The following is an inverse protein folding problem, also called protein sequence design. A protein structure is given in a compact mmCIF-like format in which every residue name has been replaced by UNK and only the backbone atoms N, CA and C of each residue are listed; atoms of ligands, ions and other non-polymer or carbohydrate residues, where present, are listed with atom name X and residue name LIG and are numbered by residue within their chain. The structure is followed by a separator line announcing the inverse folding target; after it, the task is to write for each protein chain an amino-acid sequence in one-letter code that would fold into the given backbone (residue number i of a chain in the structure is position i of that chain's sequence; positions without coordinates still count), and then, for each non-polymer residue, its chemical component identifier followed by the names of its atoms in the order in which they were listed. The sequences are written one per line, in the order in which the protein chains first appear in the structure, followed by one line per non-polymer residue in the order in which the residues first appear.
data_IF_425179560774
#
_entry.id   IF_425179560774
#
_cell.length_a   1.000
_cell.length_b   1.000
_cell.length_c   1.000
_cell.angle_alpha   90.00
_cell.angle_beta   90.00
_cell.angle_gamma   90.00
#
_symmetry.space_group_name_H-M   'P 1'
#
loop_
_entity.id
_entity.type
_entity.pdbx_description
1 polymer ?
#
# COMPACT_ATOMS: atom_id res chain seq x y z
N UNK A 1 -17.21 -10.54 -4.87
CA UNK A 1 -18.34 -11.19 -4.42
C UNK A 1 -18.56 -12.36 -5.30
N UNK A 2 -18.25 -13.75 -4.30
CA UNK A 2 -19.24 -14.89 -5.50
C UNK A 2 -20.82 -14.62 -4.50
N UNK A 3 -21.37 -15.07 -4.52
CA UNK A 3 -22.84 -15.47 -3.66
C UNK A 3 -22.83 -16.61 -3.53
N UNK A 4 -23.30 -17.09 -2.16
CA UNK A 4 -23.44 -18.39 -1.44
C UNK A 4 -24.66 -19.10 -1.72
N UNK A 5 -24.20 -20.84 -1.97
CA UNK A 5 -25.08 -21.54 -2.15
C UNK A 5 -25.07 -22.29 -1.14
N UNK A 6 -26.35 -22.36 -0.62
CA UNK A 6 -26.73 -23.67 0.33
C UNK A 6 -26.53 -25.07 -0.38
N UNK A 7 -25.65 -25.97 0.31
CA UNK A 7 -25.76 -27.56 -0.09
C UNK A 7 -27.08 -28.04 0.22
N UNK A 8 -27.56 -28.66 -0.96
CA UNK A 8 -28.42 -29.69 -0.77
C UNK A 8 -28.74 -30.32 0.30
N UNK A 9 -29.66 -30.11 1.15
CA UNK A 9 -30.35 -31.04 2.56
C UNK A 9 -30.45 -32.62 2.58
N UNK A 10 -29.88 -33.10 1.30
CA UNK A 10 -29.86 -34.59 1.12
C UNK A 10 -28.49 -35.01 1.35
N UNK A 11 -27.74 -33.92 1.49
CA UNK A 11 -25.80 -34.16 1.77
C UNK A 11 -26.18 -34.17 3.41
N UNK A 12 -26.96 -33.49 4.17
CA UNK A 12 -26.80 -32.97 5.34
C UNK A 12 -25.44 -31.88 5.62
N UNK A 13 -25.12 -30.64 4.65
CA UNK A 13 -24.35 -29.66 4.59
C UNK A 13 -24.99 -28.81 5.15
N UNK A 14 -25.40 -28.52 6.00
CA UNK A 14 -26.20 -27.24 6.44
C UNK A 14 -25.21 -25.43 6.50
N UNK A 15 -23.76 -25.91 5.95
CA UNK A 15 -23.51 -24.50 5.50
C UNK A 15 -23.41 -23.76 4.07
N UNK A 16 -23.14 -22.89 3.99
CA UNK A 16 -22.86 -22.42 2.45
C UNK A 16 -21.16 -22.44 1.98
N UNK A 17 -21.88 -22.46 0.41
CA UNK A 17 -20.33 -23.48 -0.34
C UNK A 17 -20.22 -22.11 -1.40
N UNK A 18 -18.84 -21.30 -1.24
CA UNK A 18 -19.05 -20.28 -2.36
C UNK A 18 -19.80 -20.86 -4.01
N UNK A 19 -20.64 -20.19 -4.54
CA UNK A 19 -20.73 -20.34 -5.80
C UNK A 19 -19.96 -19.76 -6.28
N UNK A 20 -19.44 -20.52 -7.37
CA UNK A 20 -18.62 -20.18 -8.63
C UNK A 20 -19.60 -19.57 -9.87
N UNK A 21 -19.48 -18.19 -9.95
CA UNK A 21 -20.40 -18.20 -11.01
C UNK A 21 -21.63 -17.78 -11.39
N UNK A 22 -22.21 -17.92 -12.43
CA UNK A 22 -23.86 -18.01 -12.57
C UNK A 22 -24.54 -19.45 -11.88
N UNK A 23 -23.79 -20.45 -11.89
CA UNK A 23 -24.46 -21.69 -10.80
C UNK A 23 -24.41 -21.21 -9.34
N UNK A 24 -24.02 -20.43 -9.07
CA UNK A 24 -23.83 -19.99 -7.42
C UNK A 24 -25.01 -19.38 -7.40
N UNK A 25 -25.22 -18.25 -8.04
CA UNK A 25 -26.62 -17.40 -8.61
C UNK A 25 -27.76 -17.74 -8.36
N UNK A 26 -27.68 -19.19 -9.77
CA UNK A 26 -28.70 -19.36 -9.80
C UNK A 26 -29.40 -20.50 -8.94
N UNK A 27 -28.32 -21.30 -8.16
CA UNK A 27 -28.73 -21.78 -6.92
C UNK A 27 -28.96 -21.30 -5.67
N UNK A 28 -28.29 -19.69 -5.39
CA UNK A 28 -29.06 -19.11 -4.55
C UNK A 28 -30.12 -18.36 -4.94
N UNK A 29 -30.88 -17.80 -5.81
CA UNK A 29 -31.34 -17.52 -6.40
C UNK A 29 -32.84 -18.29 -6.40
N UNK A 30 -33.08 -19.58 -6.41
CA UNK A 30 -33.34 -20.59 -6.73
C UNK A 30 -34.72 -20.77 -5.32
N UNK A 31 -33.92 -20.44 -4.24
CA UNK A 31 -34.76 -20.09 -3.00
C UNK A 31 -34.66 -20.52 -2.15
N UNK A 32 -33.14 -21.05 -1.76
CA UNK A 32 -32.61 -21.19 -0.45
C UNK A 32 -32.44 -20.15 0.21
N UNK A 33 -32.25 -19.09 -0.02
CA UNK A 33 -31.84 -18.14 0.73
C UNK A 33 -32.94 -17.15 0.71
N UNK A 34 -33.64 -15.68 2.30
CA UNK A 34 -34.41 -15.19 2.38
C UNK A 34 -34.27 -13.67 1.36
N UNK A 35 -33.27 -13.74 0.39
CA UNK A 35 -33.31 -12.71 -0.31
C UNK A 35 -34.02 -12.53 -1.60
N UNK A 36 -34.73 -11.87 -1.93
CA UNK A 36 -34.89 -11.76 -3.37
C UNK A 36 -34.75 -12.27 -4.22
N UNK A 37 -34.86 -13.72 -5.38
CA UNK A 37 -33.72 -13.99 -6.14
C UNK A 37 -34.00 -13.13 -7.13
N UNK A 38 -35.05 -12.31 -8.01
CA UNK A 38 -35.36 -11.97 -9.54
C UNK A 38 -34.41 -10.66 -9.67
N UNK A 39 -34.41 -9.88 -8.07
CA UNK A 39 -33.28 -8.86 -8.31
C UNK A 39 -32.12 -8.88 -8.77
N UNK A 40 -31.44 -10.21 -8.27
CA UNK A 40 -29.65 -10.96 -8.66
C UNK A 40 -29.96 -11.14 -10.18
N UNK A 41 -30.89 -11.56 -10.88
CA UNK A 41 -30.62 -11.56 -12.07
C UNK A 41 -30.50 -10.44 -12.86
N UNK A 42 -30.86 -8.81 -12.79
CA UNK A 42 -31.11 -7.96 -13.18
C UNK A 42 -29.93 -6.53 -13.26
N UNK A 43 -29.42 -6.70 -11.95
CA UNK A 43 -28.50 -5.79 -11.93
C UNK A 43 -26.92 -6.27 -11.55
N UNK A 44 -25.85 -6.39 -11.82
CA UNK A 44 -25.01 -5.99 -11.47
C UNK A 44 -24.06 -5.57 -9.95
N UNK A 45 -24.95 -5.07 -8.90
CA UNK A 45 -24.87 -4.32 -8.35
C UNK A 45 -23.10 -4.56 -7.37
N UNK A 46 -22.31 -3.53 -7.19
CA UNK A 46 -20.63 -3.88 -6.50
C UNK A 46 -21.53 -4.23 -5.21
N UNK A 47 -20.78 -5.24 -4.97
CA UNK A 47 -20.94 -5.73 -3.08
C UNK A 47 -19.49 -6.12 -2.53
N UNK A 48 -19.64 -6.46 -1.32
CA UNK A 48 -18.64 -6.18 -0.34
C UNK A 48 -19.11 -7.47 1.39
N UNK A 49 -18.33 -7.64 1.61
CA UNK A 49 -18.29 -8.81 2.37
C UNK A 49 -17.53 -8.34 3.75
N UNK A 50 -18.68 -8.03 5.01
CA UNK A 50 -17.75 -7.84 5.93
C UNK A 50 -17.39 -9.24 7.06
N UNK A 51 -16.06 -9.45 7.42
CA UNK A 51 -16.05 -10.63 8.36
C UNK A 51 -15.73 -10.36 9.82
N UNK A 52 -16.58 -10.73 11.00
CA UNK A 52 -16.29 -10.80 12.09
C UNK A 52 -15.78 -11.68 12.39
N UNK A 53 -14.43 -12.45 12.71
CA UNK A 53 -14.01 -13.37 13.74
C UNK A 53 -13.74 -13.53 15.18
N UNK A 54 -14.33 -13.87 15.74
CA UNK A 54 -13.74 -14.63 17.25
C UNK A 54 -13.40 -16.04 17.30
N UNK A 55 -13.07 -16.18 18.44
CA UNK A 55 -12.35 -17.22 18.97
C UNK A 55 -12.82 -19.12 18.31
N UNK A 56 -14.00 -18.97 18.13
CA UNK A 56 -14.79 -20.06 18.28
C UNK A 56 -15.95 -19.39 16.90
N UNK A 57 -16.06 -18.46 15.93
CA UNK A 57 -17.03 -18.13 15.48
C UNK A 57 -16.63 -17.02 14.33
N UNK A 58 -17.38 -17.36 12.94
CA UNK A 58 -17.16 -16.59 12.16
C UNK A 58 -18.23 -15.91 11.30
N UNK A 59 -18.58 -14.54 11.96
CA UNK A 59 -20.06 -14.12 11.09
C UNK A 59 -19.77 -13.45 9.98
N UNK A 60 -20.21 -13.42 8.84
CA UNK A 60 -20.50 -12.77 7.45
C UNK A 60 -21.55 -12.02 7.03
N UNK A 61 -21.31 -10.73 6.42
CA UNK A 61 -21.96 -9.85 6.66
C UNK A 61 -22.03 -9.14 5.21
N UNK A 62 -22.85 -9.66 4.25
CA UNK A 62 -22.80 -8.91 2.99
C UNK A 62 -23.36 -8.10 2.21
N UNK A 63 -22.93 -6.72 1.78
CA UNK A 63 -23.56 -5.53 1.58
C UNK A 63 -23.51 -5.54 -0.16
N UNK A 64 -24.94 -4.93 -0.44
CA UNK A 64 -25.19 -4.33 -1.81
C UNK A 64 -24.80 -2.61 -1.95
N UNK A 65 -24.07 -2.53 -2.92
CA UNK A 65 -24.00 -0.81 -2.87
C UNK A 65 -24.64 -0.61 -3.88
N UNK A 66 -25.85 0.63 -3.78
CA UNK A 66 -26.80 1.18 -4.15
C UNK A 66 -26.42 2.55 -4.62
N UNK A 67 -27.49 3.43 -5.06
CA UNK A 67 -26.93 5.05 -4.77
C UNK A 67 -26.30 5.93 -5.90
N UNK A 68 -26.00 6.85 -5.78
CA UNK A 68 -25.45 8.07 -6.57
C UNK A 68 -23.66 7.57 -6.02
N UNK A 69 -23.15 8.07 -6.82
CA UNK A 69 -21.54 7.66 -7.04
C UNK A 69 -20.81 8.74 -5.95
N UNK A 70 -21.58 9.76 -5.36
CA UNK A 70 -21.00 10.74 -4.57
C UNK A 70 -22.22 10.74 -3.31
N UNK A 71 -23.05 10.00 -2.91
CA UNK A 71 -23.55 9.13 -1.91
C UNK A 71 -24.08 7.96 -1.55
N UNK A 72 -22.91 7.01 -2.04
CA UNK A 72 -23.38 5.40 -1.76
C UNK A 72 -24.39 5.14 -0.90
N UNK A 73 -25.27 4.07 -1.05
CA UNK A 73 -25.79 3.51 0.08
C UNK A 73 -25.57 2.20 0.26
N UNK A 74 -25.47 1.62 1.28
CA UNK A 74 -24.86 0.18 1.53
C UNK A 74 -26.18 -0.42 2.41
N UNK A 75 -26.81 -1.37 1.60
CA UNK A 75 -28.04 -2.15 1.82
C UNK A 75 -27.20 -3.63 2.35
N UNK A 76 -27.17 -4.18 3.64
CA UNK A 76 -26.99 -5.27 3.90
C UNK A 76 -28.05 -6.50 3.03
N UNK A 77 -27.73 -7.35 2.46
CA UNK A 77 -28.41 -8.26 1.69
C UNK A 77 -28.08 -9.61 1.85
N UNK A 78 -27.09 -10.65 2.34
CA UNK A 78 -26.67 -11.33 3.16
C UNK A 78 -26.01 -11.13 4.61
N UNK A 79 -26.41 -12.31 5.47
CA UNK A 79 -25.30 -12.68 6.70
C UNK A 79 -25.52 -14.12 7.14
N UNK A 80 -24.74 -14.38 7.58
CA UNK A 80 -24.42 -15.69 8.22
C UNK A 80 -23.38 -15.85 9.46
N UNK A 81 -23.42 -16.62 10.17
CA UNK A 81 -22.53 -16.89 10.78
C UNK A 81 -21.54 -18.40 11.17
N UNK A 82 -20.69 -19.04 11.59
CA UNK A 82 -20.09 -20.28 11.50
C UNK A 82 -19.87 -20.10 12.83
N UNK A 83 -19.93 -20.94 13.88
CA UNK A 83 -19.67 -21.01 15.45
C UNK A 83 -19.16 -22.65 15.43
N UNK A 84 -17.53 -22.96 15.72
CA UNK A 84 -16.90 -24.44 15.82
C UNK A 84 -17.62 -24.82 17.53
N UNK A 85 -17.47 -25.74 17.68
CA UNK A 85 -17.92 -26.77 18.38
C UNK A 85 -17.40 -27.93 18.81
N UNK A 86 -17.64 -28.87 19.75
CA UNK A 86 -16.89 -30.45 20.05
C UNK A 86 -17.55 -31.28 18.68
N UNK A 87 -18.68 -30.84 17.84
CA UNK A 87 -18.97 -31.77 17.00
C UNK A 87 -18.64 -31.25 15.74
N UNK A 88 -17.96 -30.26 15.61
CA UNK A 88 -18.01 -29.54 13.74
C UNK A 88 -18.62 -28.38 13.94
N UNK A 89 -18.68 -27.79 12.71
CA UNK A 89 -19.14 -26.37 12.97
C UNK A 89 -20.56 -26.42 12.64
N UNK A 90 -21.36 -25.51 13.51
CA UNK A 90 -22.48 -24.57 13.02
C UNK A 90 -22.93 -23.47 12.60
N UNK A 91 -23.67 -23.96 11.34
CA UNK A 91 -24.43 -22.42 10.31
C UNK A 91 -25.40 -21.69 11.08
N UNK A 92 -25.65 -20.68 11.52
CA UNK A 92 -26.61 -19.37 11.61
C UNK A 92 -26.89 -18.50 10.35
N UNK A 93 -27.94 -18.73 9.71
CA UNK A 93 -28.49 -17.58 8.78
C UNK A 93 -28.70 -16.35 9.84
N UNK A 94 -28.39 -14.77 9.70
CA UNK A 94 -28.31 -14.00 10.26
C UNK A 94 -28.57 -13.26 10.06
N UNK A 95 -29.77 -12.93 9.11
CA UNK A 95 -30.47 -11.55 8.67
C UNK A 95 -31.02 -10.82 9.48
N UNK A 96 -31.03 -11.32 10.87
CA UNK A 96 -31.78 -10.76 12.04
C UNK A 96 -31.19 -10.15 12.53
N UNK A 97 -31.31 -8.77 12.43
CA UNK A 97 -30.97 -7.03 12.42
C UNK A 97 -29.75 -6.78 13.57
N UNK A 98 -28.56 -6.90 12.79
CA UNK A 98 -27.09 -6.07 13.04
C UNK A 98 -27.15 -4.97 12.01
N UNK A 99 -27.64 -3.98 11.92
CA UNK A 99 -26.95 -3.12 11.46
C UNK A 99 -25.86 -2.88 12.40
N UNK A 100 -24.60 -3.35 12.01
CA UNK A 100 -23.33 -2.66 12.10
C UNK A 100 -22.56 -1.63 10.50
N UNK A 101 -23.13 -0.44 11.07
CA UNK A 101 -22.77 0.43 9.95
C UNK A 101 -21.28 1.25 10.21
N UNK A 102 -20.62 0.93 9.80
CA UNK A 102 -18.83 2.08 10.05
C UNK A 102 -19.60 3.30 9.36
N UNK A 103 -20.06 3.96 10.35
CA UNK A 103 -20.06 5.74 10.50
C UNK A 103 -18.79 6.31 10.25
N UNK A 104 -18.60 6.63 8.99
CA UNK A 104 -17.35 7.89 9.05
C UNK A 104 -18.12 9.18 9.38
N UNK A 105 -17.64 10.28 9.98
CA UNK A 105 -18.24 11.24 9.92
C UNK A 105 -17.07 12.35 10.24
N UNK A 106 -17.23 13.35 9.34
CA UNK A 106 -15.79 14.27 9.51
C UNK A 106 -16.16 15.11 10.33
N UNK A 107 -15.34 15.28 11.60
CA UNK A 107 -15.67 16.05 12.35
C UNK A 107 -14.33 17.56 12.55
N UNK A 108 -13.29 17.35 11.82
CA UNK A 108 -12.46 18.26 11.44
C UNK A 108 -11.92 18.51 10.51
N UNK A 109 -11.16 19.56 10.34
CA UNK A 109 -10.51 19.88 8.50
C UNK A 109 -8.98 21.09 9.11
N UNK A 110 -7.92 20.75 8.19
CA UNK A 110 -7.20 22.04 8.17
C UNK A 110 -6.58 22.23 6.49
N UNK A 111 -6.43 23.22 6.29
CA UNK A 111 -5.96 23.64 5.43
C UNK A 111 -5.02 24.63 5.27
N UNK A 112 -3.76 24.56 4.21
CA UNK A 112 -2.81 24.97 4.79
C UNK A 112 -2.89 26.37 3.73
N UNK A 113 -4.11 26.80 2.83
CA UNK A 113 -4.36 27.83 2.02
C UNK A 113 -3.31 27.91 1.12
N UNK A 114 -2.33 26.59 0.42
CA UNK A 114 -1.11 26.47 -0.36
C UNK A 114 -2.18 25.77 -1.29
N UNK A 115 -1.40 26.55 -2.39
CA UNK A 115 -1.66 25.43 -4.30
C UNK A 115 -0.37 25.11 -4.32
N UNK A 116 -0.39 24.03 -4.74
CA UNK A 116 0.80 23.45 -5.79
C UNK A 116 0.34 23.03 -7.08
N UNK A 117 0.66 23.17 -7.71
CA UNK A 117 -0.19 23.61 -9.52
C UNK A 117 0.63 21.85 -10.18
N UNK A 118 2.00 21.41 -9.50
CA UNK A 118 2.53 20.07 -10.10
C UNK A 118 2.37 19.14 -8.88
N UNK A 119 1.53 19.14 -7.60
CA UNK A 119 1.28 18.09 -7.11
C UNK A 119 0.20 18.20 -5.43
N UNK A 120 0.81 17.34 -4.72
CA UNK A 120 0.04 17.60 -3.29
C UNK A 120 0.85 19.15 -2.69
N UNK A 121 -0.15 19.02 -1.45
CA UNK A 121 1.31 20.22 -0.89
C UNK A 121 0.88 19.55 0.66
N UNK A 122 -0.03 19.04 1.32
CA UNK A 122 0.59 18.20 2.71
C UNK A 122 0.28 16.58 2.05
N UNK A 123 1.20 15.98 2.27
CA UNK A 123 1.46 14.16 1.54
C UNK A 123 1.70 12.90 3.01
N UNK A 124 2.60 13.25 3.63
CA UNK A 124 2.77 12.47 4.39
C UNK A 124 2.70 13.17 6.25
N UNK A 125 1.57 12.05 6.23
CA UNK A 125 1.53 12.73 7.66
C UNK A 125 0.95 11.57 8.93
N UNK A 126 1.74 11.98 10.42
CA UNK A 126 1.71 11.24 11.24
C UNK A 126 1.25 11.70 12.70
N UNK A 127 0.87 10.97 13.52
CA UNK A 127 0.12 11.44 14.78
C UNK A 127 0.40 11.16 16.13
N UNK A 128 0.90 11.98 16.53
CA UNK A 128 1.06 11.63 18.80
C UNK A 128 -0.25 11.33 19.01
N UNK A 129 -0.50 10.00 19.13
CA UNK A 129 -1.31 9.67 20.21
C UNK A 129 -1.19 9.93 22.08
N UNK A 130 -0.25 10.23 22.15
CA UNK A 130 -0.28 10.41 23.70
C UNK A 130 0.20 12.23 23.82
N UNK A 131 0.51 12.84 22.68
CA UNK A 131 0.16 14.60 23.16
C UNK A 131 -0.90 14.80 22.15
N UNK A 132 -2.09 13.99 20.84
CA UNK A 132 -2.54 14.86 20.65
C UNK A 132 -2.16 15.30 18.96
N UNK A 133 -1.19 15.72 19.26
CA UNK A 133 -0.95 16.58 17.76
C UNK A 133 -0.37 15.65 16.31
N UNK A 134 -0.94 16.22 15.26
CA UNK A 134 -0.46 15.30 13.92
C UNK A 134 0.52 15.98 13.33
N UNK A 135 1.28 15.93 12.74
CA UNK A 135 2.50 16.09 12.05
C UNK A 135 2.43 16.08 10.65
N UNK A 136 2.08 17.02 9.73
CA UNK A 136 2.38 16.44 8.19
C UNK A 136 3.50 17.50 7.16
N UNK A 137 4.08 16.76 5.99
CA UNK A 137 4.67 17.36 5.40
C UNK A 137 4.84 18.32 4.93
N UNK A 138 5.17 19.32 4.80
CA UNK A 138 4.68 20.68 3.75
C UNK A 138 5.76 20.34 2.57
N UNK A 139 5.52 19.62 1.55
CA UNK A 139 6.80 19.80 0.21
C UNK A 139 6.81 21.12 -0.62
N UNK A 140 6.09 22.04 -0.30
CA UNK A 140 6.31 23.30 -0.70
C UNK A 140 7.36 24.31 -0.25
N UNK A 141 7.27 24.15 1.20
CA UNK A 141 7.77 24.92 1.75
C UNK A 141 9.40 24.85 2.83
N UNK A 142 9.26 23.17 2.73
CA UNK A 142 10.19 22.71 3.76
C UNK A 142 9.96 22.87 5.42
N UNK A 143 8.65 23.06 5.50
CA UNK A 143 7.94 23.32 6.61
C UNK A 143 7.47 21.82 7.33
N UNK A 144 7.47 21.44 8.45
CA UNK A 144 6.70 20.33 8.91
C UNK A 144 5.52 21.17 9.60
N UNK A 145 4.06 21.16 10.01
CA UNK A 145 2.97 21.78 9.89
C UNK A 145 2.68 20.68 11.16
N UNK A 146 2.73 21.26 12.48
CA UNK A 146 1.78 20.41 13.61
C UNK A 146 0.63 21.11 13.91
N UNK A 147 -0.55 20.05 13.90
CA UNK A 147 -1.84 20.03 13.71
C UNK A 147 -2.61 19.72 15.28
N UNK A 148 -3.24 20.69 15.91
CA UNK A 148 -3.78 20.02 17.29
C UNK A 148 -5.49 19.18 16.93
N UNK A 149 -5.08 17.75 17.30
CA UNK A 149 -6.47 16.87 17.00
C UNK A 149 -6.91 16.74 18.24
N UNK A 150 -7.10 17.32 19.16
CA UNK A 150 -7.72 16.79 20.25
C UNK A 150 -8.50 17.97 20.72
N UNK A 151 -9.70 17.53 21.37
CA UNK A 151 -10.84 17.96 21.76
C UNK A 151 -11.73 18.79 20.57
N UNK A 152 -11.87 18.25 19.46
CA UNK A 152 -12.76 18.94 18.42
C UNK A 152 -13.90 17.62 18.23
N UNK A 153 -14.15 18.08 19.84
CA UNK A 153 -15.87 17.73 19.77
C UNK A 153 -16.96 18.61 19.00
N UNK A 154 -17.11 17.72 17.07
CA UNK A 154 -18.09 18.27 16.51
C UNK A 154 -19.44 18.66 16.76
N UNK A 155 -19.99 18.78 17.17
CA UNK A 155 -21.47 18.60 17.49
C UNK A 155 -22.72 18.79 16.41
N UNK A 156 -21.94 19.83 15.56
CA UNK A 156 -22.83 20.21 14.25
C UNK A 156 -21.95 21.19 13.00
N UNK A 157 -20.73 21.47 13.37
CA UNK A 157 -19.85 21.67 12.61
C UNK A 157 -18.81 21.03 12.12
N UNK A 158 -18.56 21.05 11.29
CA UNK A 158 -16.78 20.71 10.66
C UNK A 158 -15.91 21.89 11.42
N UNK A 159 -15.03 21.50 12.24
CA UNK A 159 -14.03 22.27 13.25
C UNK A 159 -13.31 22.97 11.89
N UNK A 160 -12.56 23.89 11.71
CA UNK A 160 -11.28 24.37 11.26
C UNK A 160 -10.54 24.07 11.81
N UNK A 161 -9.23 23.42 11.91
CA UNK A 161 -8.26 23.32 12.52
C UNK A 161 -7.05 24.76 12.22
N UNK A 162 -6.44 25.16 13.18
CA UNK A 162 -4.95 25.81 13.14
C UNK A 162 -4.05 25.15 12.95
N UNK A 163 -2.88 25.27 12.11
CA UNK A 163 -1.61 24.19 12.13
C UNK A 163 -0.74 25.35 12.68
N UNK A 164 0.61 24.80 12.93
CA UNK A 164 1.72 26.17 13.13
C UNK A 164 2.34 24.89 12.48
N UNK A 165 3.29 25.81 11.48
CA UNK A 165 4.71 25.70 10.90
C UNK A 165 5.89 25.58 11.46
N UNK A 166 6.43 24.40 11.52
CA UNK A 166 7.87 24.42 11.85
C UNK A 166 8.92 24.10 10.38
N UNK A 167 10.00 25.06 10.40
CA UNK A 167 11.01 25.21 9.21
C UNK A 167 12.05 23.93 9.76
N UNK A 168 11.54 23.04 9.15
CA UNK A 168 12.62 21.81 9.34
C UNK A 168 14.10 22.12 8.24
N UNK A 169 13.53 23.10 7.36
CA UNK A 169 14.99 23.12 6.25
C UNK A 169 16.06 24.02 7.05
N UNK A 170 15.14 25.35 7.31
CA UNK A 170 16.21 26.20 8.48
C UNK A 170 16.87 25.00 9.56
N UNK A 171 15.89 24.15 10.20
CA UNK A 171 16.68 23.37 11.17
C UNK A 171 17.98 22.72 11.02
N UNK A 172 17.37 21.59 10.03
CA UNK A 172 18.70 21.21 9.23
C UNK A 172 20.16 21.63 8.42
N UNK A 173 19.91 22.57 7.65
CA UNK A 173 20.83 23.25 7.34
C UNK A 173 21.51 24.12 8.11
N UNK A 174 21.55 24.22 9.66
CA UNK A 174 21.79 25.03 10.59
C UNK A 174 22.89 23.93 11.63
N UNK A 175 22.24 23.30 11.87
CA UNK A 175 22.72 22.04 12.66
C UNK A 175 23.30 20.95 11.57
N UNK A 176 23.26 20.73 10.79
CA UNK A 176 24.18 19.91 9.69
C UNK A 176 25.16 20.67 8.31
N UNK A 177 26.19 20.70 9.05
CA UNK A 177 27.09 21.60 7.63
C UNK A 177 27.67 21.02 6.59
N UNK A 178 27.17 21.43 5.89
CA UNK A 178 27.60 20.55 4.61
C UNK A 178 26.91 20.26 4.08
N UNK A 179 25.37 19.98 4.20
CA UNK A 179 24.70 19.38 3.62
C UNK A 179 23.22 20.45 3.05
N UNK A 180 22.69 20.02 1.67
CA UNK A 180 21.94 20.46 1.33
C UNK A 180 21.13 20.61 1.03
N UNK A 181 19.82 20.98 1.65
CA UNK A 181 18.07 20.24 2.09
C UNK A 181 17.60 20.67 0.19
N UNK A 182 17.05 19.35 0.30
CA UNK A 182 16.68 19.06 -1.61
C UNK A 182 15.03 19.07 -1.06
N UNK A 183 14.76 18.10 0.00
CA UNK A 183 13.04 17.62 -0.26
C UNK A 183 12.91 17.17 1.27
N UNK A 184 12.26 17.15 1.65
CA UNK A 184 11.18 16.20 3.25
C UNK A 184 10.03 15.71 2.66
N UNK A 185 10.55 14.61 2.66
CA UNK A 185 9.37 13.45 1.98
C UNK A 185 8.74 12.52 2.93
N UNK A 186 9.11 12.12 4.32
CA UNK A 186 8.44 11.57 5.42
C UNK A 186 8.26 12.03 6.76
N UNK A 187 7.47 11.56 7.71
CA UNK A 187 7.56 11.50 8.92
C UNK A 187 6.92 10.83 9.73
N UNK A 188 7.61 10.51 10.60
CA UNK A 188 6.93 9.39 11.73
C UNK A 188 7.08 9.91 13.45
N UNK A 189 6.03 9.26 13.90
CA UNK A 189 5.93 9.48 15.40
C UNK A 189 6.47 8.43 16.04
N UNK A 190 7.06 8.41 17.00
CA UNK A 190 7.84 6.80 18.11
C UNK A 190 6.30 6.75 18.95
N UNK A 191 6.45 5.58 18.51
CA UNK A 191 5.08 4.85 19.42
C UNK A 191 5.06 5.55 20.79
N UNK A 192 5.88 5.34 21.36
CA UNK A 192 5.78 6.42 23.11
C UNK A 192 5.54 7.70 23.01
N UNK A 193 5.62 8.53 22.06
CA UNK A 193 5.33 9.70 21.56
C UNK A 193 5.98 10.65 22.21
N UNK A 194 7.47 10.35 22.48
CA UNK A 194 8.54 11.77 22.55
C UNK A 194 9.51 11.66 21.57
N UNK A 195 9.39 11.10 20.80
CA UNK A 195 10.20 11.62 19.72
C UNK A 195 9.35 11.29 18.22
N UNK A 196 10.04 12.48 17.57
CA UNK A 196 9.39 12.31 16.02
C UNK A 196 10.90 12.30 14.89
N UNK A 197 10.10 11.75 14.00
CA UNK A 197 12.01 11.70 12.45
C UNK A 197 11.15 12.00 11.34
N UNK A 198 12.15 13.08 11.07
CA UNK A 198 11.26 13.21 9.02
C UNK A 198 12.97 13.10 7.85
N UNK A 199 12.39 12.03 7.42
CA UNK A 199 13.60 11.86 6.16
C UNK A 199 13.64 13.33 5.40
N UNK A 200 14.95 13.20 4.99
CA UNK A 200 14.97 14.63 4.13
C UNK A 200 16.24 14.17 2.89
N UNK A 201 15.60 14.23 1.64
CA UNK A 201 16.94 14.23 0.62
C UNK A 201 17.96 15.19 0.08
N UNK A 202 18.80 14.98 0.03
CA UNK A 202 19.86 16.22 -0.49
C UNK A 202 19.59 16.70 -1.40
N UNK A 203 19.99 18.06 -1.66
CA UNK A 203 19.67 18.67 -3.04
C UNK A 203 20.55 18.26 -4.53
N UNK A 204 21.20 17.66 -3.89
CA UNK A 204 21.98 16.58 -4.85
C UNK A 204 21.47 15.15 -4.81
N UNK A 205 20.75 14.70 -5.79
CA UNK A 205 20.42 13.23 -5.37
C UNK A 205 21.07 12.30 -5.17
N UNK A 206 21.96 12.48 -5.35
CA UNK A 206 22.99 10.98 -5.67
C UNK A 206 23.67 11.68 -4.12
N UNK A 207 23.67 12.34 -3.61
CA UNK A 207 24.13 12.80 -2.09
C UNK A 207 23.65 11.93 -0.95
N UNK A 208 24.22 11.32 0.07
CA UNK A 208 23.21 10.98 1.01
C UNK A 208 22.17 12.00 1.69
N UNK A 209 20.96 11.44 2.35
CA UNK A 209 20.17 12.20 3.29
C UNK A 209 20.51 12.43 4.23
N UNK A 210 19.68 12.72 5.09
CA UNK A 210 19.42 12.68 6.61
C UNK A 210 18.11 12.55 7.25
N UNK A 211 17.93 11.85 8.54
CA UNK A 211 17.06 11.57 9.38
C UNK A 211 17.55 12.65 10.62
N UNK A 212 16.69 13.93 10.18
CA UNK A 212 16.43 14.83 11.72
C UNK A 212 15.49 14.16 12.89
N UNK A 213 15.93 14.45 13.99
CA UNK A 213 15.15 13.92 15.19
C UNK A 213 15.04 14.88 16.07
N UNK A 214 13.46 15.26 16.63
CA UNK A 214 13.04 15.84 17.41
C UNK A 214 12.26 15.35 19.08
N UNK A 215 12.54 16.38 19.90
CA UNK A 215 11.37 15.52 20.96
C UNK A 215 10.35 16.63 20.62
N UNK A 216 9.53 15.97 21.41
CA UNK A 216 7.62 15.88 20.85
C UNK A 216 7.37 17.04 22.21
N UNK A 217 7.01 18.01 21.78
CA UNK A 217 6.49 18.95 23.21
C UNK A 217 4.57 18.52 23.43
N UNK A 218 4.21 18.78 24.41
CA UNK A 218 2.72 18.57 24.73
C UNK A 218 1.84 19.39 24.09
N UNK A 219 2.08 20.71 23.77
CA UNK A 219 1.73 21.64 23.42
C UNK A 219 1.89 21.52 21.65
N UNK A 220 2.49 20.25 21.31
CA UNK A 220 2.76 20.28 19.74
C UNK A 220 4.00 21.28 18.88
N UNK A 221 5.10 21.81 20.19
CA UNK A 221 6.41 22.04 19.95
C UNK A 221 7.61 20.85 19.26
N UNK A 222 8.30 21.14 18.69
CA UNK A 222 9.60 20.41 18.46
C UNK A 222 10.32 20.46 18.79
N UNK A 223 11.78 19.90 19.97
CA UNK A 223 13.13 20.25 20.25
C UNK A 223 14.08 20.13 18.81
N UNK A 224 14.64 20.44 18.89
CA UNK A 224 15.69 19.68 17.61
C UNK A 224 16.65 19.13 18.58
N UNK A 225 16.60 17.50 18.20
CA UNK A 225 17.68 16.27 19.13
C UNK A 225 18.40 16.14 18.79
N UNK A 226 18.72 15.60 16.84
CA UNK A 226 19.94 14.61 16.63
C UNK A 226 19.70 14.78 15.12
N UNK A 227 20.62 14.82 14.30
CA UNK A 227 20.51 14.27 12.71
C UNK A 227 21.37 12.87 12.49
N UNK A 228 20.89 12.34 11.34
CA UNK A 228 21.80 10.94 11.41
C UNK A 228 21.85 11.03 9.88
N UNK A 229 22.85 10.88 9.56
CA UNK A 229 23.13 10.53 7.72
C UNK A 229 21.70 9.15 7.45
N UNK A 230 21.84 9.12 6.52
CA UNK A 230 20.83 8.29 5.78
C UNK A 230 21.77 7.43 4.77
N UNK A 231 20.62 6.78 4.17
CA UNK A 231 21.27 6.44 2.44
C UNK A 231 20.77 7.56 1.59
N UNK A 232 21.01 7.60 0.39
CA UNK A 232 20.93 8.52 -0.85
C UNK A 232 19.42 8.13 -1.26
N UNK A 233 18.84 9.56 -1.07
CA UNK A 233 16.99 9.91 -1.25
C UNK A 233 15.99 9.20 -0.34
N UNK A 234 15.88 9.02 1.06
CA UNK A 234 15.63 8.62 1.83
C UNK A 234 13.92 8.64 1.68
N UNK A 235 13.22 7.98 1.65
CA UNK A 235 11.69 8.33 1.10
C UNK A 235 11.08 8.12 2.23
N UNK A 236 10.82 7.23 2.67
CA UNK A 236 10.04 6.94 3.68
C UNK A 236 10.75 6.51 5.50
N UNK A 237 10.43 6.99 6.39
CA UNK A 237 11.09 7.15 7.62
C UNK A 237 9.90 5.94 9.10
N UNK A 238 10.51 5.23 9.56
CA UNK A 238 9.49 5.08 10.70
C UNK A 238 10.27 4.29 11.76
N UNK A 239 9.38 4.18 12.77
CA UNK A 239 9.85 3.67 14.08
C UNK A 239 9.62 2.43 14.56
N UNK A 240 10.17 1.60 15.33
CA UNK A 240 10.25 -0.28 15.83
C UNK A 240 8.80 0.28 16.80
N UNK A 241 8.09 -0.62 17.00
CA UNK A 241 7.19 -0.63 18.12
C UNK A 241 7.79 -0.31 19.49
N UNK A 242 8.68 -0.88 19.56
CA UNK A 242 9.50 -0.66 20.88
C UNK A 242 10.10 0.72 21.33
N UNK A 243 10.14 1.76 20.07
CA UNK A 243 10.45 2.72 19.54
C UNK A 243 11.78 2.92 20.22
N UNK A 244 13.02 1.49 19.91
CA UNK A 244 14.36 2.09 19.82
C UNK A 244 14.94 2.42 18.87
N UNK A 245 14.08 1.71 17.85
CA UNK A 245 14.93 2.39 16.07
C UNK A 245 14.22 2.83 15.24
N UNK A 246 14.76 3.65 14.23
CA UNK A 246 14.19 4.32 13.24
C UNK A 246 14.95 3.56 12.30
N UNK A 247 14.11 3.12 11.14
CA UNK A 247 14.11 2.70 9.68
C UNK A 247 13.66 3.37 8.92
N UNK A 248 14.28 3.79 7.66
CA UNK A 248 14.42 4.20 6.68
C UNK A 248 14.27 3.78 4.72
N UNK A 249 13.69 3.84 4.38
CA UNK A 249 14.13 3.36 3.07
C UNK A 249 14.36 4.21 1.92
N UNK A 250 15.49 3.92 1.95
CA UNK A 250 16.40 5.25 0.87
C UNK A 250 16.35 4.36 -0.38
N UNK A 251 16.04 5.12 -1.59
CA UNK A 251 15.58 4.42 -2.41
C UNK A 251 16.46 4.28 -3.76
N UNK A 252 17.96 5.76 -3.55
CA UNK A 252 18.48 5.57 -4.55
C UNK A 252 18.02 5.43 -6.27
N UNK A 253 17.10 6.33 -6.57
CA UNK A 253 16.53 6.54 -7.97
C UNK A 253 17.49 7.26 -8.78
N UNK A 254 17.77 6.59 -10.09
CA UNK A 254 18.39 7.31 -11.09
C UNK A 254 17.37 8.51 -11.59
N UNK A 255 17.12 9.74 -10.95
CA UNK A 255 16.65 10.76 -11.40
C UNK A 255 16.79 11.15 -12.77
N UNK A 256 17.99 11.20 -13.18
CA UNK A 256 18.05 11.39 -14.47
C UNK A 256 18.06 10.35 -15.77
N UNK A 257 17.52 9.34 -15.45
CA UNK A 257 17.06 7.94 -16.14
C UNK A 257 18.52 7.35 -16.25
N UNK A 258 18.63 6.25 -17.60
CA UNK A 258 19.48 5.14 -17.38
C UNK A 258 20.50 5.84 -18.61
N UNK A 259 20.87 6.86 -18.79
CA UNK A 259 21.63 7.38 -20.47
C UNK A 259 22.96 7.11 -19.70
N UNK A 260 23.73 7.21 -20.77
CA UNK A 260 25.52 6.76 -20.39
C UNK A 260 25.63 8.19 -19.54
N UNK A 261 26.62 7.99 -18.48
CA UNK A 261 26.56 9.24 -18.05
C UNK A 261 25.99 9.76 -16.22
N UNK A 262 24.61 9.19 -16.59
CA UNK A 262 23.31 9.33 -15.43
C UNK A 262 24.54 8.53 -14.25
N UNK A 263 24.27 8.77 -13.37
CA UNK A 263 24.03 8.27 -12.09
C UNK A 263 23.05 7.89 -11.11
N UNK A 264 23.42 5.89 -11.05
CA UNK A 264 22.53 5.73 -10.58
C UNK A 264 22.57 5.24 -8.83
N UNK A 265 22.33 5.48 -7.77
CA UNK A 265 22.37 5.24 -6.43
C UNK A 265 21.98 3.57 -6.27
N UNK A 266 22.80 3.70 -5.31
CA UNK A 266 22.49 1.71 -4.38
C UNK A 266 21.07 2.55 -3.88
N UNK A 267 20.18 1.65 -3.69
CA UNK A 267 18.87 1.41 -2.48
C UNK A 267 19.40 1.08 -1.43
N UNK A 268 19.22 1.78 -0.23
CA UNK A 268 19.36 1.04 0.93
C UNK A 268 18.15 1.06 2.54
N UNK A 269 18.53 1.00 3.37
CA UNK A 269 18.08 0.26 4.32
C UNK A 269 18.42 0.76 5.28
N UNK A 270 18.47 2.52 5.55
CA UNK A 270 19.15 3.19 7.29
C UNK A 270 17.99 2.23 8.39
N UNK A 271 19.13 1.88 9.53
CA UNK A 271 19.08 1.55 10.68
C UNK A 271 19.48 2.53 11.67
N UNK A 272 19.06 2.87 12.85
CA UNK A 272 18.99 3.76 13.77
C UNK A 272 18.92 2.87 14.98
N UNK A 273 20.09 2.25 15.97
CA UNK A 273 19.27 2.16 17.00
C UNK A 273 19.46 3.36 18.55
N UNK A 274 18.49 3.90 18.82
CA UNK A 274 18.42 4.88 19.60
C UNK A 274 19.43 4.90 20.86
N UNK A 275 18.84 3.55 21.62
CA UNK A 275 20.20 3.26 23.10
C UNK A 275 21.26 3.36 22.77
N UNK A 276 21.99 2.88 21.38
CA UNK A 276 23.44 3.43 21.42
C UNK A 276 24.04 4.47 20.66
N UNK A 277 22.89 5.00 19.76
CA UNK A 277 23.64 5.98 18.45
C UNK A 277 24.13 5.29 17.13
N UNK A 278 24.03 4.10 16.97
CA UNK A 278 24.55 3.24 15.93
C UNK A 278 23.64 3.52 14.78
N UNK A 279 24.47 4.16 13.49
CA UNK A 279 23.98 3.87 12.15
C UNK A 279 24.23 2.81 11.34
N UNK A 280 23.39 2.00 10.98
CA UNK A 280 24.05 1.18 9.37
C UNK A 280 22.91 0.92 7.88
N UNK A 281 23.43 1.09 7.19
CA UNK A 281 23.31 0.97 6.02
C UNK A 281 23.07 0.07 5.62
N UNK A 282 21.98 -0.64 5.02
CA UNK A 282 22.11 -2.30 4.69
C UNK A 282 21.62 -2.22 3.31
N UNK A 283 22.59 -2.60 2.49
CA UNK A 283 22.46 -2.71 1.03
C UNK A 283 22.02 -3.68 0.50
N UNK A 284 21.72 -4.16 -0.92
CA UNK A 284 21.58 -5.24 -1.70
C UNK A 284 22.88 -5.93 -2.17
N UNK A 285 24.16 -5.65 -2.14
CA UNK A 285 25.10 -5.93 -3.10
C UNK A 285 25.46 -7.49 -2.07
N UNK A 286 24.76 -8.21 -1.32
CA UNK A 286 24.94 -9.76 -1.05
C UNK A 286 24.17 -10.47 -2.76
N UNK A 287 23.57 -9.82 -3.25
CA UNK A 287 22.26 -10.55 -4.14
C UNK A 287 23.09 -9.94 -5.55
N UNK A 288 24.20 -9.48 -5.67
CA UNK A 288 24.83 -9.09 -7.02
C UNK A 288 25.34 -10.28 -7.87
N UNK A 289 25.39 -11.49 -7.13
CA UNK A 289 26.63 -12.46 -7.40
C UNK A 289 25.59 -12.99 -8.80
N UNK A 290 25.73 -13.31 -9.65
CA UNK A 290 25.35 -14.34 -11.03
C UNK A 290 24.23 -15.35 -10.02
N UNK A 291 24.29 -15.81 -9.46
CA UNK A 291 23.85 -17.19 -8.44
C UNK A 291 22.56 -16.36 -7.93
N UNK A 292 22.90 -15.56 -6.99
CA UNK A 292 21.89 -15.07 -6.25
C UNK A 292 20.86 -13.76 -6.95
N UNK A 293 21.00 -13.52 -8.08
CA UNK A 293 20.35 -12.44 -9.42
C UNK A 293 19.60 -13.63 -9.80
N UNK A 294 19.99 -14.96 -10.42
CA UNK A 294 18.90 -15.66 -11.39
C UNK A 294 17.60 -16.68 -10.13
N UNK A 295 18.74 -16.51 -8.80
CA UNK A 295 17.35 -17.17 -7.62
C UNK A 295 16.50 -16.23 -7.76
N UNK A 296 16.31 -14.82 -7.71
CA UNK A 296 15.28 -13.82 -7.36
C UNK A 296 14.69 -13.81 -8.72
N UNK A 297 14.94 -13.81 -9.96
CA UNK A 297 14.66 -13.72 -11.12
C UNK A 297 13.60 -15.11 -10.87
N UNK A 298 14.01 -15.96 -10.69
CA UNK A 298 13.69 -17.39 -10.76
C UNK A 298 12.44 -17.07 -9.95
N UNK A 299 12.46 -16.84 -8.90
CA UNK A 299 11.09 -15.98 -7.59
C UNK A 299 10.53 -15.21 -8.29
N UNK A 300 10.51 -14.34 -9.75
CA UNK A 300 9.01 -13.71 -9.80
C UNK A 300 9.69 -12.41 -9.32
N UNK A 301 11.14 -12.03 -8.94
CA UNK A 301 11.67 -10.40 -8.41
C UNK A 301 11.73 -9.85 -10.16
N UNK A 302 11.31 -8.55 -10.47
CA UNK A 302 11.92 -7.88 -11.55
C UNK A 302 12.50 -7.28 -11.35
N UNK A 303 13.86 -7.57 -12.32
CA UNK A 303 15.42 -6.97 -12.14
C UNK A 303 15.27 -6.89 -13.75
N UNK A 304 16.12 -5.06 -13.69
CA UNK A 304 16.34 -4.77 -15.05
C UNK A 304 17.52 -5.17 -15.29
N UNK A 305 17.54 -5.75 -17.21
CA UNK A 305 18.77 -6.22 -17.81
C UNK A 305 20.27 -5.70 -17.14
N UNK A 306 21.31 -6.41 -16.81
CA UNK A 306 22.70 -5.52 -16.98
C UNK A 306 22.67 -4.60 -16.21
N UNK A 307 21.86 -4.61 -15.16
CA UNK A 307 22.08 -3.61 -13.65
C UNK A 307 22.00 -4.64 -12.35
N UNK A 308 22.89 -4.76 -11.40
CA UNK A 308 22.92 -5.30 -10.57
C UNK A 308 21.92 -5.12 -9.19
N UNK A 309 21.67 -5.96 -8.88
CA UNK A 309 20.28 -6.05 -7.68
C UNK A 309 20.54 -4.81 -6.70
N UNK A 310 21.49 -4.64 -6.05
CA UNK A 310 22.17 -3.63 -5.26
C UNK A 310 21.93 -2.24 -5.61
N UNK A 311 21.44 -1.85 -7.23
CA UNK A 311 21.29 -0.67 -7.69
C UNK A 311 20.07 -0.54 -7.98
N UNK A 312 19.31 -1.39 -8.51
CA UNK A 312 18.15 -1.85 -9.25
C UNK A 312 17.03 -2.35 -8.44
N UNK A 313 17.45 -2.09 -7.22
CA UNK A 313 16.11 -2.94 -6.17
C UNK A 313 16.20 -1.41 -5.43
N UNK A 314 14.87 -0.24 -4.79
CA UNK A 314 14.78 0.56 -4.95
C UNK A 314 13.46 0.58 -4.04
N UNK A 315 14.07 0.81 -2.54
CA UNK A 315 13.21 0.73 -1.19
C UNK A 315 12.16 2.33 -1.36
N UNK A 316 10.78 1.49 -1.28
CA UNK A 316 9.69 2.27 -0.71
C UNK A 316 9.76 2.68 0.90
N UNK A 317 8.70 1.49 0.78
CA UNK A 317 7.53 1.92 2.02
C UNK A 317 8.35 0.55 3.11
N UNK A 318 8.38 0.61 4.39
CA UNK A 318 8.83 -0.27 5.75
C UNK A 318 7.63 -0.17 6.41
N UNK A 319 7.73 -1.79 6.59
CA UNK A 319 6.57 -2.12 8.07
C UNK A 319 7.55 -2.63 8.96
N UNK A 320 7.40 -2.58 10.32
CA UNK A 320 8.29 -3.18 10.91
C UNK A 320 7.63 -3.62 12.69
N UNK A 321 8.44 -5.06 13.27
CA UNK A 321 8.13 -5.33 14.24
C UNK A 321 9.53 -4.99 14.92
N UNK A 322 9.71 -5.04 16.02
CA UNK A 322 10.84 -5.02 17.01
C UNK A 322 12.15 -6.04 16.76
N UNK A 323 11.70 -6.94 16.00
CA UNK A 323 13.08 -7.77 15.02
C UNK A 323 13.07 -7.84 13.67
N UNK A 324 12.17 -7.67 12.99
CA UNK A 324 11.82 -7.92 11.61
C UNK A 324 11.47 -6.94 11.38
N UNK A 325 11.75 -6.26 9.98
CA UNK A 325 11.04 -4.99 8.80
C UNK A 325 11.24 -6.05 7.28
N UNK A 326 10.31 -5.43 7.16
CA UNK A 326 9.56 -6.07 5.79
C UNK A 326 9.64 -4.33 4.94
N UNK A 327 9.74 -4.34 4.23
CA UNK A 327 10.72 -3.12 3.32
C UNK A 327 10.13 -3.73 1.39
N UNK A 328 9.31 -2.85 1.03
CA UNK A 328 8.41 -2.86 -0.52
C UNK A 328 9.47 -2.34 -0.96
N UNK A 329 9.69 -2.76 -2.38
CA UNK A 329 10.74 -2.74 -3.79
C UNK A 329 10.17 -2.74 -5.09
N UNK A 330 8.80 -1.45 -4.83
CA UNK A 330 7.76 -1.02 -5.44
C UNK A 330 7.84 -2.01 -6.96
N UNK A 331 9.15 -1.52 -8.14
CA UNK A 331 9.53 -1.50 -9.17
C UNK A 331 10.09 -2.87 -9.41
N UNK A 332 11.03 -3.67 -8.40
CA UNK A 332 10.86 -4.78 -8.31
C UNK A 332 10.12 -5.99 -8.25
N UNK A 333 8.39 -5.41 -7.61
CA UNK A 333 7.63 -6.44 -7.80
C UNK A 333 8.34 -6.94 -6.51
N UNK A 334 8.39 -6.61 -5.26
CA UNK A 334 9.21 -7.82 -4.38
C UNK A 334 9.15 -6.82 -2.31
N UNK A 335 9.19 -7.54 -1.99
CA UNK A 335 9.45 -7.37 -0.67
C UNK A 335 10.61 -8.11 0.13
N UNK A 336 11.46 -6.98 0.81
CA UNK A 336 12.53 -7.07 1.50
C UNK A 336 12.40 -8.00 2.96
N UNK A 337 12.84 -8.59 3.46
CA UNK A 337 12.61 -8.98 4.86
C UNK A 337 14.28 -8.83 5.14
N UNK A 338 14.46 -8.13 6.39
CA UNK A 338 15.57 -7.67 7.43
C UNK A 338 15.42 -7.94 8.70
N UNK A 339 16.12 -8.72 9.01
CA UNK A 339 16.67 -8.93 10.66
C UNK A 339 17.26 -7.64 11.03
N UNK A 340 16.39 -7.26 12.17
CA UNK A 340 16.81 -6.10 13.04
C UNK A 340 18.15 -6.46 13.91
N UNK A 341 18.26 -7.70 14.10
CA UNK A 341 19.25 -7.96 15.26
C UNK A 341 20.56 -8.70 14.62
N UNK A 342 20.78 -9.25 13.64
CA UNK A 342 21.53 -9.57 12.94
C UNK A 342 21.79 -8.08 11.73
N UNK A 343 21.23 -6.86 11.76
CA UNK A 343 21.08 -6.14 10.84
C UNK A 343 21.66 -6.56 9.41
N UNK A 344 20.82 -7.49 8.71
CA UNK A 344 21.14 -7.92 7.72
C UNK A 344 19.43 -7.76 6.55
N UNK A 345 20.03 -8.55 5.25
CA UNK A 345 18.71 -8.12 4.13
C UNK A 345 18.93 -10.06 4.56
N UNK A 346 17.49 -10.93 4.93
CA UNK A 346 18.10 -12.00 4.81
C UNK A 346 17.30 -12.29 3.46
N UNK A 347 15.97 -11.60 2.99
CA UNK A 347 15.61 -12.59 1.96
C UNK A 347 14.91 -11.35 0.99
N UNK A 348 14.42 -11.56 0.01
CA UNK A 348 13.86 -10.72 -1.29
C UNK A 348 12.57 -12.15 -1.68
N UNK A 349 11.46 -11.46 -1.52
CA UNK A 349 10.36 -12.46 -2.25
C UNK A 349 9.31 -11.62 -3.20
N UNK A 350 9.25 -12.29 -4.04
CA UNK A 350 7.69 -11.65 -5.38
C UNK A 350 6.84 -11.23 -4.72
N UNK A 351 6.58 -10.35 -4.60
CA UNK A 351 4.83 -9.88 -4.48
C UNK A 351 4.02 -10.83 -5.42
N UNK A 352 4.21 -11.30 -6.76
CA UNK A 352 3.22 -11.78 -7.43
C UNK A 352 2.48 -11.36 -8.31
N UNK A 353 1.05 -11.61 -8.74
CA UNK A 353 0.51 -11.47 -10.00
C UNK A 353 -0.65 -11.20 -9.63
N UNK A 354 -1.64 -10.29 -9.67
CA UNK A 354 -3.16 -10.56 -9.91
C UNK A 354 -3.72 -11.51 -11.24
N UNK A 355 -4.63 -12.71 -11.12
CA UNK A 355 -4.91 -12.89 -12.19
C UNK A 355 -6.19 -12.89 -12.34
N UNK A 356 -6.49 -11.88 -13.65
CA UNK A 356 -7.80 -11.16 -13.94
C UNK A 356 -8.50 -12.64 -14.66
N UNK A 357 -8.32 -13.05 -14.49
CA UNK A 357 -8.98 -14.71 -15.08
C UNK A 357 -9.83 -15.28 -14.32
N UNK A 358 -9.64 -15.17 -12.75
CA UNK A 358 -9.79 -15.61 -11.50
C UNK A 358 -10.53 -14.45 -11.18
N UNK A 359 -10.21 -13.20 -10.57
CA UNK A 359 -10.78 -12.20 -10.03
C UNK A 359 -10.86 -10.91 -10.98
N UNK A 360 -12.19 -10.74 -11.66
CA UNK A 360 -12.56 -10.15 -12.28
C UNK A 360 -12.24 -8.68 -11.98
N UNK A 361 -12.19 -7.76 -12.76
CA UNK A 361 -11.27 -6.39 -12.09
C UNK A 361 -12.46 -5.43 -13.55
N UNK A 362 -12.10 -4.11 -13.23
CA UNK A 362 -13.00 -3.32 -14.47
C UNK A 362 -11.93 -2.32 -14.71
N UNK A 363 -11.61 -2.49 -16.02
CA UNK A 363 -10.35 -1.46 -16.86
C UNK A 363 -10.60 -0.39 -17.89
N UNK A 364 -12.12 -0.68 -18.02
CA UNK A 364 -12.96 0.51 -18.81
C UNK A 364 -12.95 1.79 -18.00
N UNK A 365 -12.42 3.11 -18.07
CA UNK A 365 -12.17 3.78 -17.45
C UNK A 365 -13.44 4.95 -18.13
N UNK A 366 -14.20 4.70 -19.35
CA UNK A 366 -15.50 5.50 -20.23
C UNK A 366 -16.43 5.15 -20.21
N UNK A 367 -16.95 4.39 -20.09
CA UNK A 367 -18.43 3.78 -19.96
C UNK A 367 -19.27 4.32 -18.62
N UNK A 368 -18.50 4.89 -17.19
CA UNK A 368 -18.94 5.88 -16.55
C UNK A 368 -19.79 4.08 -15.40
N UNK A 369 -19.44 3.01 -15.59
CA UNK A 369 -20.60 2.05 -14.81
C UNK A 369 -19.09 1.26 -14.49
N UNK A 370 -19.32 0.26 -13.75
CA UNK A 370 -18.70 -0.63 -12.49
C UNK A 370 -19.37 -1.86 -13.39
N UNK A 371 -17.98 -2.41 -13.95
CA UNK A 371 -18.34 -3.82 -14.53
C UNK A 371 -17.20 -4.76 -14.28
N UNK A 372 -17.01 -5.53 -13.71
CA UNK A 372 -15.73 -5.62 -13.53
C UNK A 372 -16.22 -7.28 -14.53
N UNK A 373 -14.57 -7.77 -15.36
CA UNK A 373 -14.90 -8.63 -16.22
C UNK A 373 -13.81 -9.26 -15.99
N UNK A 374 -13.99 -11.21 -16.46
CA UNK A 374 -12.48 -11.41 -16.57
C UNK A 374 -11.58 -11.43 -17.87
N UNK A 375 -10.73 -11.49 -17.48
CA UNK A 375 -9.63 -11.14 -19.20
C UNK A 375 -9.09 -12.69 -18.63
N UNK A 376 -9.25 -13.43 -20.20
CA UNK A 376 -7.94 -14.81 -20.21
C UNK A 376 -6.64 -14.18 -20.11
N UNK A 377 -5.63 -15.07 -19.79
CA UNK A 377 -4.48 -14.13 -20.19
C UNK A 377 -3.99 -12.97 -19.20
N UNK A 378 -4.63 -12.27 -18.70
CA UNK A 378 -4.11 -10.87 -18.11
C UNK A 378 -3.51 -11.30 -17.07
N UNK A 379 -2.60 -10.32 -16.19
CA UNK A 379 -1.81 -10.60 -15.20
C UNK A 379 -1.77 -8.93 -14.52
N UNK A 380 -2.03 -8.76 -13.74
CA UNK A 380 -1.68 -7.33 -12.94
C UNK A 380 -0.61 -7.83 -12.21
N UNK A 381 0.28 -6.98 -12.60
CA UNK A 381 1.96 -6.51 -11.33
C UNK A 381 1.16 -6.00 -10.14
N UNK A 382 1.41 -5.98 -8.99
CA UNK A 382 1.31 -5.81 -8.17
C UNK A 382 2.18 -4.13 -8.06
N UNK A 383 3.08 -4.62 -7.50
CA UNK A 383 4.01 -3.19 -7.46
C UNK A 383 3.69 -2.65 -5.85
N UNK A 384 4.03 -3.24 -5.04
CA UNK A 384 3.33 -2.72 -3.41
C UNK A 384 4.39 -1.31 -3.02
N UNK A 385 3.70 -0.84 -2.61
CA UNK A 385 3.81 0.75 -2.13
C UNK A 385 3.74 0.94 -0.66
N UNK A 386 2.76 0.89 -0.20
CA UNK A 386 2.71 0.99 1.44
C UNK A 386 2.01 0.10 1.77
N UNK A 387 2.62 -0.16 3.33
CA UNK A 387 2.62 -1.44 3.67
C UNK A 387 2.52 -1.24 5.20
N UNK A 388 1.26 -2.46 5.52
CA UNK A 388 1.06 -2.13 7.19
C UNK A 388 1.46 -3.79 7.55
N UNK A 389 1.75 -4.61 8.89
CA UNK A 389 1.50 -5.57 9.48
C UNK A 389 0.57 -5.56 10.42
N UNK A 390 -0.12 -6.59 10.51
CA UNK A 390 -0.71 -7.13 11.64
C UNK A 390 -0.45 -8.77 12.40
N UNK A 391 -0.93 -8.56 13.23
CA UNK A 391 -0.75 -10.02 14.04
C UNK A 391 -2.41 -10.89 13.80
N UNK A 392 -2.38 -12.15 14.08
CA UNK A 392 -3.56 -12.73 13.94
C UNK A 392 -2.78 -14.62 14.28
N UNK A 393 -3.21 -14.75 15.33
CA UNK A 393 -2.94 -16.10 15.90
C UNK A 393 -1.78 -16.75 15.93
N UNK A 394 -0.81 -15.69 16.12
CA UNK A 394 0.42 -15.62 16.25
C UNK A 394 1.53 -16.08 14.97
N UNK A 395 0.31 -15.48 13.97
CA UNK A 395 1.23 -15.05 12.79
C UNK A 395 1.57 -13.64 12.45
N UNK A 396 1.82 -13.63 11.89
CA UNK A 396 2.33 -11.29 11.38
C UNK A 396 1.72 -11.95 9.63
N UNK A 397 0.57 -10.99 9.14
CA UNK A 397 0.37 -10.49 8.26
C UNK A 397 1.13 -9.73 7.85
N UNK A 398 1.25 -9.62 6.30
CA UNK A 398 1.89 -8.36 5.76
C UNK A 398 0.38 -7.91 4.81
N UNK A 399 -0.15 -6.11 4.63
CA UNK A 399 -0.83 -6.07 3.76
C UNK A 399 -0.03 -4.91 2.93
N UNK A 400 -0.63 -4.86 1.93
CA UNK A 400 0.23 -3.85 0.46
C UNK A 400 -0.55 -3.12 0.25
N UNK A 401 -0.93 -1.72 -0.18
CA UNK A 401 -1.30 -0.91 -1.24
C UNK A 401 -0.83 -1.05 -2.80
N UNK A 402 -1.03 -1.93 -3.62
CA UNK A 402 -0.62 -2.54 -4.92
C UNK A 402 -0.86 -1.14 -5.97
N UNK A 403 -0.31 -0.38 -6.48
CA UNK A 403 -0.08 0.67 -7.34
C UNK A 403 -0.20 -0.14 -9.03
N UNK A 404 0.92 -1.33 -9.34
CA UNK A 404 1.08 -1.64 -10.61
C UNK A 404 2.14 -0.44 -11.22
N UNK A 405 3.06 0.22 -10.38
CA UNK A 405 3.63 1.77 -11.01
C UNK A 405 4.76 0.57 -11.60
N UNK A 406 4.98 1.46 -12.76
CA UNK A 406 6.58 1.34 -13.20
C UNK A 406 7.53 2.46 -13.25
N UNK A 407 8.64 1.66 -14.08
CA UNK A 407 9.96 3.17 -14.09
C UNK A 407 9.60 3.98 -14.86
N UNK A 408 9.45 5.23 -14.71
CA UNK A 408 9.39 6.81 -15.29
C UNK A 408 10.46 7.70 -14.98
N UNK A 409 11.70 7.65 -15.67
CA UNK A 409 12.72 8.36 -15.44
C UNK A 409 13.14 9.07 -16.44
N UNK A 410 12.90 10.74 -16.50
CA UNK A 410 13.16 11.38 -17.37
C UNK A 410 13.03 11.13 -18.57
N UNK A 411 13.27 10.55 -19.50
CA UNK A 411 12.41 10.39 -20.57
C UNK A 411 12.32 8.28 -20.87
N UNK A 412 12.90 7.96 -19.76
CA UNK A 412 13.09 6.50 -20.07
C UNK A 412 11.41 5.96 -19.09
N UNK A 413 10.51 5.13 -19.93
CA UNK A 413 9.34 4.85 -19.32
C UNK A 413 9.03 3.26 -19.99
N UNK A 414 9.23 2.61 -19.22
CA UNK A 414 8.81 1.28 -19.04
C UNK A 414 7.25 0.67 -19.16
N UNK A 415 6.41 1.48 -20.02
CA UNK A 415 5.23 1.11 -20.23
C UNK A 415 4.95 1.32 -21.67
N UNK A 416 3.80 0.24 -22.01
CA UNK A 416 3.17 0.50 -23.60
C UNK A 416 1.85 0.94 -23.54
N UNK A 417 1.10 2.07 -23.67
CA UNK A 417 -0.13 2.12 -24.05
C UNK A 417 -0.95 1.39 -24.92
N UNK A 418 -1.71 0.63 -25.17
CA UNK A 418 -2.34 0.08 -25.84
C UNK A 418 -3.94 0.53 -26.11
N UNK A 419 -4.36 0.99 -27.38
CA UNK A 419 -5.80 1.25 -27.78
C UNK A 419 -6.14 0.17 -28.24
N UNK A 420 -7.39 -0.85 -27.80
CA UNK A 420 -7.82 -1.97 -28.91
C UNK A 420 -8.92 -1.27 -29.35
N UNK A 421 -9.78 -0.15 -28.90
CA UNK A 421 -10.40 0.48 -29.80
C UNK A 421 -10.39 0.83 -30.92
N UNK A 422 -8.95 1.28 -31.03
CA UNK A 422 -7.86 1.14 -32.16
C UNK A 422 -7.71 -0.19 -33.01
N UNK A 423 -8.00 -1.13 -32.36
CA UNK A 423 -7.53 -2.44 -32.89
C UNK A 423 -6.15 -2.50 -32.88
N UNK A 424 -5.53 -2.04 -31.81
CA UNK A 424 -4.15 -2.32 -31.36
C UNK A 424 -4.37 -3.40 -30.35
N UNK A 425 -2.87 -4.12 -30.36
CA UNK A 425 -2.88 -5.26 -29.52
C UNK A 425 -1.82 -4.85 -28.37
N UNK A 426 -1.33 -5.69 -27.11
CA UNK A 426 -0.94 -5.76 -26.39
C UNK A 426 0.25 -6.24 -26.90
N UNK A 427 1.91 -5.47 -26.34
CA UNK A 427 3.32 -5.39 -27.00
C UNK A 427 3.85 -6.69 -27.32
N UNK A 428 3.74 -7.94 -26.95
CA UNK A 428 3.74 -8.99 -27.55
C UNK A 428 3.00 -9.58 -28.48
N UNK A 429 1.69 -8.83 -28.93
CA UNK A 429 0.37 -8.82 -29.88
C UNK A 429 -0.40 -10.55 -29.32
N UNK A 430 -0.10 -10.64 -28.20
CA UNK A 430 -0.67 -12.38 -27.52
C UNK A 430 -2.31 -11.68 -26.80
N UNK A 431 -2.61 -10.69 -26.69
CA UNK A 431 -3.55 -9.87 -26.30
C UNK A 431 -4.44 -8.96 -26.98
N UNK A 432 -5.46 -9.54 -27.96
CA UNK A 432 -6.57 -8.72 -29.11
C UNK A 432 -7.67 -8.31 -28.32
N UNK A 433 -8.32 -7.16 -29.12
CA UNK A 433 -9.90 -6.91 -28.07
C UNK A 433 -10.83 -8.54 -28.70
N UNK A 434 -10.23 -9.36 -29.73
CA UNK A 434 -11.20 -10.19 -29.77
C UNK A 434 -10.51 -11.60 -28.91
N UNK A 435 -9.45 -11.50 -28.30
CA UNK A 435 -9.49 -13.20 -27.30
C UNK A 435 -9.63 -12.11 -25.63
N UNK A 436 -9.38 -10.62 -25.90
CA UNK A 436 -9.40 -10.47 -24.40
C UNK A 436 -10.69 -9.68 -23.90
N UNK A 437 -11.93 -9.10 -25.23
CA UNK A 437 -12.65 -8.41 -24.75
C UNK A 437 -12.74 -6.77 -24.73
N UNK A 438 -11.58 -6.46 -24.50
CA UNK A 438 -10.56 -5.39 -24.22
C UNK A 438 -11.46 -3.90 -25.38
N UNK A 439 -12.03 -2.91 -25.19
CA UNK A 439 -12.50 -2.33 -26.00
C UNK A 439 -11.79 -0.67 -25.60
N UNK A 440 -10.86 -0.71 -24.73
CA UNK A 440 -10.42 1.06 -24.17
C UNK A 440 -8.52 0.87 -24.42
N UNK A 441 -8.48 2.15 -23.70
CA UNK A 441 -6.73 1.75 -23.69
C UNK A 441 -6.42 1.10 -22.15
N UNK A 442 -5.62 0.56 -22.70
CA UNK A 442 -4.53 -0.42 -21.14
C UNK A 442 -3.19 -0.27 -21.57
N UNK A 443 -2.57 0.43 -20.00
CA UNK A 443 -1.36 0.06 -20.43
C UNK A 443 -0.60 -1.03 -19.98
N UNK A 444 0.77 -1.84 -20.50
CA UNK A 444 1.18 -2.89 -20.05
C UNK A 444 2.74 -2.55 -19.93
N UNK A 445 3.08 -3.37 -19.09
CA UNK A 445 4.73 -3.59 -18.65
C UNK A 445 5.57 -3.49 -20.03
N UNK A 446 6.40 -2.66 -20.13
CA UNK A 446 7.43 -3.19 -21.03
C UNK A 446 8.54 -4.22 -20.68
N UNK A 447 8.89 -5.74 -21.20
CA UNK A 447 9.53 -6.56 -20.71
C UNK A 447 10.92 -6.95 -21.75
N UNK A 448 11.49 -5.48 -22.59
CA UNK A 448 12.25 -6.02 -23.41
C UNK A 448 13.98 -5.85 -22.63
N UNK A 449 13.50 -4.99 -21.01
CA UNK A 449 14.93 -4.60 -20.65
C UNK A 449 14.83 -5.36 -19.06
N UNK A 450 13.63 -6.25 -18.65
CA UNK A 450 13.50 -6.57 -17.50
C UNK A 450 13.96 -8.31 -17.71
N UNK A 451 14.11 -8.83 -16.44
CA UNK A 451 13.95 -10.39 -16.10
C UNK A 451 13.09 -10.16 -14.88
N UNK A 452 12.75 -11.74 -14.48
CA UNK A 452 11.87 -12.43 -13.82
C UNK A 452 10.13 -11.93 -13.70
N UNK A 453 9.85 -11.82 -15.31
CA UNK A 453 8.19 -11.85 -15.67
C UNK A 453 8.29 -13.25 -16.68
N UNK A 454 7.70 -14.09 -15.59
CA UNK A 454 7.08 -15.47 -16.21
C UNK A 454 6.46 -15.27 -17.30
N UNK A 455 7.15 -15.35 -19.16
CA UNK A 455 6.40 -15.02 -19.93
C UNK A 455 4.95 -16.19 -20.28
N UNK A 456 4.37 -16.47 -19.49
CA UNK A 456 3.46 -17.83 -19.98
C UNK A 456 2.07 -16.95 -19.75
#
# INVERSE_FOLDING_TARGET
YTPFEKVDKANNADYPVLANGQTGSEAYLAGNLPIGNQEWNQEYSPSYAVFDVADNKISVNVYNLSGDSNAPESKLIDSFSVTKNANGGELKNGLENKKASIAMTQTAQYNSGMQNPDGGVMEIIDYNTVTGWAYAVNGVTGNLTAIPMKNKNAVDKIALLDGKNINIKEIVENNYKGFSYGDMTSVAVSPNGEKLAVAIQSSDYSAAGCLAVFLCGADGTLSFDQIYEAGVQPDMVTFTPDSKKILSADEGEPRNGYEAGSIDPKGTVTVIDLTNQNVSHLDFTVFDSEAKRAELVQNGVILKKGTAPSVDLEPEYIAANDKTAYVTLQEANAIAIVDLQTLSIENICSAGYEDYEKYPIDIDKKDAAYRPVSYPSLRGIRMPDGISLFESNGKTYIVTANEGDSREWNEYLNEAECNFGKGQTSPSGKITAENSGLTGKVVFFEQNDYEGLNSE
#
